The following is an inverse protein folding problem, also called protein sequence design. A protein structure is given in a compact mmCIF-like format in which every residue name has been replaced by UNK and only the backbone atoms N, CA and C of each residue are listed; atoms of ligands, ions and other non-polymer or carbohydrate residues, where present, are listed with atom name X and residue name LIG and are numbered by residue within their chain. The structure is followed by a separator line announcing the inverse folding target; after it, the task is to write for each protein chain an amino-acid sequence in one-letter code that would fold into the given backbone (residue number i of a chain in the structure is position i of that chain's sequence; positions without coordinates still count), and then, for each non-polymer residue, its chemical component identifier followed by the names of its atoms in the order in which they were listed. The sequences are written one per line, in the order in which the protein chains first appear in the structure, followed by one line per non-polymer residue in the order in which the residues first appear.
data_IF_735327801227
#
_entry.id   IF_735327801227
#
_cell.length_a   1.000
_cell.length_b   1.000
_cell.length_c   1.000
_cell.angle_alpha   90.00
_cell.angle_beta   90.00
_cell.angle_gamma   90.00
#
_symmetry.space_group_name_H-M   'P 1'
#
loop_
_entity.id
_entity.type
_entity.pdbx_description
1 polymer ?
#
# COMPACT_ATOMS: atom_id res chain seq x y z
N UNK A 1 1.73 -22.27 6.37
CA UNK A 1 0.06 -21.29 6.30
C UNK A 1 0.47 -20.42 5.10
N UNK A 2 0.51 -20.68 3.55
CA UNK A 2 0.30 -20.00 2.65
C UNK A 2 -0.93 -19.35 2.66
N UNK A 3 -0.52 -17.93 2.50
CA UNK A 3 -1.58 -16.94 2.21
C UNK A 3 -1.85 -16.66 0.81
N UNK A 4 -3.10 -16.89 0.61
CA UNK A 4 -3.68 -16.49 -0.74
C UNK A 4 -2.91 -15.26 -1.18
N UNK A 5 -2.16 -15.37 -2.47
CA UNK A 5 -1.69 -14.24 -3.41
C UNK A 5 -2.35 -13.25 -3.66
N UNK A 6 -3.82 -13.30 -3.76
CA UNK A 6 -4.59 -12.44 -3.60
C UNK A 6 -4.58 -11.32 -2.59
N UNK A 7 -4.75 -12.00 -1.38
CA UNK A 7 -4.57 -10.90 -0.33
C UNK A 7 -4.37 -9.31 -0.38
N UNK A 8 -2.72 -9.40 -1.39
CA UNK A 8 -1.84 -8.20 -1.06
C UNK A 8 -2.71 -7.47 -2.49
N UNK A 9 -3.31 -7.76 -3.56
CA UNK A 9 -3.38 -6.95 -4.49
C UNK A 9 -5.60 -6.20 -3.81
N UNK A 10 -6.06 -7.38 -3.03
CA UNK A 10 -7.39 -6.97 -2.76
C UNK A 10 -6.82 -5.84 -2.01
N UNK A 11 -6.24 -5.82 -0.94
CA UNK A 11 -6.21 -4.48 0.37
C UNK A 11 -5.11 -2.95 -0.17
N UNK A 12 -4.61 -3.58 -1.40
CA UNK A 12 -4.17 -2.40 -2.49
C UNK A 12 -4.96 -1.72 -3.06
N UNK A 13 -6.17 -2.56 -4.14
CA UNK A 13 -6.97 -1.58 -4.31
C UNK A 13 -8.11 -1.34 -3.47
N UNK A 14 -8.29 -1.75 -2.59
CA UNK A 14 -9.72 -1.16 -1.68
C UNK A 14 -8.78 0.30 -0.78
N UNK A 15 -7.48 -0.02 -0.80
CA UNK A 15 -6.38 1.08 0.39
C UNK A 15 -6.51 2.43 -0.92
N UNK A 16 -6.80 2.04 -2.33
CA UNK A 16 -6.96 3.07 -3.34
C UNK A 16 -7.84 3.65 -3.59
N UNK A 17 -9.42 3.02 -3.76
CA UNK A 17 -10.66 3.49 -4.02
C UNK A 17 -10.93 3.97 -3.02
N UNK A 18 -10.81 4.15 -1.50
CA UNK A 18 -11.73 4.92 -0.56
C UNK A 18 -10.91 6.24 -0.58
N UNK A 19 -9.64 6.70 -0.62
CA UNK A 19 -8.95 7.86 -0.64
C UNK A 19 -9.47 8.63 -2.11
N UNK A 20 -9.25 7.82 -3.35
CA UNK A 20 -10.36 8.51 -4.51
C UNK A 20 -11.56 8.93 -4.28
N UNK A 21 -12.20 7.83 -4.04
CA UNK A 21 -13.73 8.23 -3.65
C UNK A 21 -13.74 9.75 -2.97
N UNK A 22 -12.94 9.82 -1.49
CA UNK A 22 -13.45 11.09 -1.05
C UNK A 22 -12.85 12.24 -1.09
N UNK A 23 -11.52 11.83 -2.20
CA UNK A 23 -10.70 13.32 -2.68
C UNK A 23 -12.02 14.13 -3.53
N UNK A 24 -12.82 12.64 -4.66
CA UNK A 24 -13.49 13.14 -5.38
C UNK A 24 -14.50 14.51 -4.88
N UNK A 25 -15.11 14.10 -3.55
CA UNK A 25 -15.64 14.39 -2.59
C UNK A 25 -15.63 16.04 -2.44
N UNK A 26 -14.43 15.95 -2.26
CA UNK A 26 -13.54 17.07 -1.04
C UNK A 26 -12.42 17.90 -1.83
N UNK A 27 -12.23 17.58 -3.10
CA UNK A 27 -11.05 18.31 -3.81
C UNK A 27 -11.44 18.02 -5.40
N UNK A 28 -12.64 17.72 -5.53
CA UNK A 28 -13.69 17.60 -7.00
C UNK A 28 -12.66 16.26 -7.92
N UNK A 29 -13.57 16.12 -8.92
CA UNK A 29 -12.97 14.99 -10.03
C UNK A 29 -11.69 15.60 -10.36
N UNK A 30 -10.99 14.62 -10.54
CA UNK A 30 -9.03 14.80 -11.27
C UNK A 30 -9.21 14.83 -12.83
N UNK A 31 -8.42 15.60 -12.96
CA UNK A 31 -8.05 15.86 -14.49
C UNK A 31 -8.04 14.07 -15.33
N UNK A 32 -8.60 14.34 -16.62
CA UNK A 32 -9.07 12.94 -17.51
C UNK A 32 -7.57 12.24 -17.50
N UNK A 33 -6.33 12.87 -17.37
CA UNK A 33 -4.95 12.15 -17.81
C UNK A 33 -4.91 11.63 -16.23
N UNK A 34 -5.42 12.07 -15.22
CA UNK A 34 -5.55 11.51 -13.95
C UNK A 34 -5.49 10.18 -13.99
N UNK A 35 -7.02 10.00 -14.63
CA UNK A 35 -8.11 8.96 -14.51
C UNK A 35 -7.35 7.96 -15.25
N UNK A 36 -6.91 8.42 -16.42
CA UNK A 36 -6.43 7.52 -17.28
C UNK A 36 -5.05 6.89 -16.71
N UNK A 37 -4.58 7.82 -15.68
CA UNK A 37 -3.43 7.11 -14.80
C UNK A 37 -4.23 5.79 -13.63
N UNK A 38 -5.24 6.25 -13.00
CA UNK A 38 -5.79 5.84 -12.42
C UNK A 38 -6.40 4.14 -12.77
N UNK A 39 -6.71 4.13 -13.62
CA UNK A 39 -6.72 2.92 -14.63
C UNK A 39 -5.39 1.83 -14.69
N UNK A 40 -4.71 2.80 -15.47
CA UNK A 40 -2.90 2.04 -16.00
C UNK A 40 -2.64 1.33 -14.41
N UNK A 41 -2.95 1.91 -13.20
CA UNK A 41 -2.52 2.03 -11.92
C UNK A 41 -3.39 0.56 -11.13
N UNK A 42 -5.14 0.51 -11.41
CA UNK A 42 -5.47 -0.33 -11.08
C UNK A 42 -5.28 -1.76 -12.00
N UNK A 43 -5.06 -1.65 -13.36
CA UNK A 43 -4.48 -2.80 -14.34
C UNK A 43 -3.27 -3.50 -13.88
N UNK A 44 -2.36 -2.27 -13.55
CA UNK A 44 -0.97 -2.98 -12.96
C UNK A 44 -0.85 -3.62 -11.95
N UNK A 45 -1.93 -3.43 -10.97
CA UNK A 45 -2.18 -4.13 -9.61
C UNK A 45 -2.39 -5.72 -9.73
N UNK A 46 -4.03 -5.45 -10.90
CA UNK A 46 -3.96 -6.79 -11.15
C UNK A 46 -3.69 -7.37 -11.60
N UNK A 47 -2.48 -7.22 -12.80
CA UNK A 47 -1.55 -7.92 -13.81
C UNK A 47 -0.17 -8.71 -12.77
N UNK A 48 0.25 -7.52 -12.18
CA UNK A 48 1.09 -8.00 -11.23
C UNK A 48 0.37 -9.07 -10.22
N UNK A 49 -0.42 -9.40 -9.66
CA UNK A 49 -1.50 -10.41 -9.13
C UNK A 49 -1.97 -11.54 -9.36
N UNK A 50 -1.29 -12.06 -10.90
CA UNK A 50 -1.95 -13.03 -11.13
C UNK A 50 -0.68 -13.74 -11.44
N UNK A 51 -0.86 -14.32 -10.06
CA UNK A 51 1.03 -15.52 -10.23
C UNK A 51 -0.10 -16.82 -10.63
N UNK A 52 0.59 -17.29 -11.48
CA UNK A 52 0.17 -18.50 -12.59
C UNK A 52 0.13 -19.68 -11.67
N UNK A 53 0.94 -19.40 -10.21
CA UNK A 53 0.66 -20.74 -9.01
C UNK A 53 -0.67 -20.77 -8.51
N UNK A 54 -1.08 -20.27 -8.64
CA UNK A 54 -2.68 -20.01 -7.22
C UNK A 54 -3.60 -19.57 -8.41
N UNK A 55 -3.89 -20.04 -9.13
CA UNK A 55 -5.65 -20.68 -9.86
C UNK A 55 -6.68 -21.17 -8.76
N UNK A 56 -6.84 -20.83 -7.67
CA UNK A 56 -7.73 -20.99 -7.03
C UNK A 56 -8.60 -20.13 -5.95
N UNK A 57 -9.51 -19.04 -6.44
CA UNK A 57 -10.46 -18.90 -5.50
C UNK A 57 -10.53 -19.74 -4.26
N UNK A 58 -10.28 -19.65 -3.00
CA UNK A 58 -10.58 -21.14 -2.20
C UNK A 58 -11.88 -20.57 -1.53
N UNK A 59 -11.99 -19.63 -1.36
CA UNK A 59 -13.65 -19.00 -0.96
C UNK A 59 -13.93 -17.54 -0.71
N UNK A 60 -14.90 -17.30 -1.00
CA UNK A 60 -15.32 -15.23 -0.56
C UNK A 60 -15.34 -15.21 0.80
N UNK A 61 -15.20 -16.22 1.57
CA UNK A 61 -14.56 -15.91 3.13
C UNK A 61 -13.43 -15.55 3.15
N UNK A 62 -12.64 -16.14 2.32
CA UNK A 62 -10.53 -15.51 2.53
C UNK A 62 -10.33 -14.10 2.42
N UNK A 63 -11.12 -13.76 1.67
CA UNK A 63 -11.41 -12.00 1.19
C UNK A 63 -11.61 -11.12 2.28
N UNK A 64 -12.49 -11.76 3.25
CA UNK A 64 -13.03 -10.56 4.59
C UNK A 64 -11.83 -10.12 5.02
N UNK A 65 -10.61 -10.96 5.53
CA UNK A 65 -9.37 -10.28 6.52
C UNK A 65 -8.52 -9.29 4.90
N UNK A 66 -8.26 -9.04 3.94
CA UNK A 66 -7.96 -8.70 3.26
C UNK A 66 -9.26 -7.25 2.87
N UNK A 67 -9.62 -7.24 2.60
CA UNK A 67 -11.09 -6.24 2.36
C UNK A 67 -10.90 -5.45 3.60
N UNK A 68 -11.06 -6.10 4.54
CA UNK A 68 -10.91 -4.98 6.28
C UNK A 68 -9.73 -4.42 6.06
N UNK A 69 -8.51 -4.74 5.82
CA UNK A 69 -7.29 -4.66 5.32
C UNK A 69 -6.89 -3.38 4.81
N UNK A 70 -7.92 -3.48 3.73
CA UNK A 70 -7.76 -2.28 2.42
C UNK A 70 -8.58 -1.42 3.02
N UNK A 71 -9.95 -1.39 3.73
CA UNK A 71 -10.64 -0.71 4.43
C UNK A 71 -9.69 0.28 5.18
N UNK A 72 -8.96 -0.68 6.38
CA UNK A 72 -8.66 0.01 6.93
C UNK A 72 -7.21 0.88 6.81
N UNK A 73 -6.73 0.67 5.57
CA UNK A 73 -5.66 1.24 4.86
C UNK A 73 -6.23 2.42 4.09
N UNK A 74 -7.57 2.76 3.41
CA UNK A 74 -7.91 3.51 3.06
C UNK A 74 -7.98 4.82 3.74
N UNK A 75 -9.12 4.24 4.92
CA UNK A 75 -9.13 5.33 5.92
C UNK A 75 -8.38 5.69 7.00
N UNK A 76 -7.01 5.49 6.92
CA UNK A 76 -6.12 5.17 7.25
C UNK A 76 -5.56 6.77 6.59
N UNK A 77 -5.04 6.69 5.34
CA UNK A 77 -4.90 7.61 4.12
C UNK A 77 -5.55 8.57 4.61
N UNK A 78 -7.05 8.39 4.16
CA UNK A 78 -8.00 9.90 4.41
C UNK A 78 -7.59 10.79 5.82
N UNK A 79 -7.69 9.54 6.92
CA UNK A 79 -7.27 10.25 8.13
C UNK A 79 -6.17 11.09 8.40
N UNK A 80 -5.29 10.61 8.01
CA UNK A 80 -4.00 11.01 7.99
C UNK A 80 -3.42 12.54 7.21
N UNK A 81 -4.38 12.20 5.62
CA UNK A 81 -4.23 13.22 5.19
C UNK A 81 -5.11 14.49 5.94
N UNK A 82 -6.22 14.13 6.25
CA UNK A 82 -7.22 15.50 7.10
C UNK A 82 -6.43 15.96 8.12
N UNK A 83 -5.59 15.37 8.56
CA UNK A 83 -4.93 15.90 10.34
C UNK A 83 -3.42 16.47 10.26
N UNK A 84 -2.44 15.76 9.22
CA UNK A 84 -1.52 16.48 8.28
C UNK A 84 -1.33 17.87 7.45
N UNK A 85 -2.32 18.36 7.47
CA UNK A 85 -2.43 19.96 6.52
C UNK A 85 -1.24 20.90 6.74
N UNK A 86 -1.45 20.98 8.14
CA UNK A 86 -0.76 22.40 8.81
C UNK A 86 0.85 21.44 9.54
N UNK A 87 0.53 19.99 9.96
CA UNK A 87 1.53 19.54 10.75
C UNK A 87 2.33 18.19 10.08
N UNK A 88 3.31 17.99 9.18
CA UNK A 88 3.71 16.35 8.86
C UNK A 88 3.95 15.54 10.00
N UNK A 89 4.57 15.86 11.07
CA UNK A 89 5.22 15.25 11.76
C UNK A 89 4.50 14.51 12.98
N UNK A 90 3.79 15.06 13.54
CA UNK A 90 3.17 15.45 15.14
C UNK A 90 1.67 13.48 14.91
N UNK A 91 1.31 14.45 14.12
CA UNK A 91 0.16 13.34 13.74
C UNK A 91 0.72 11.96 13.11
N UNK A 92 1.60 11.75 13.01
CA UNK A 92 2.55 10.66 12.42
C UNK A 92 2.60 10.22 13.55
N UNK A 93 3.42 11.11 14.85
CA UNK A 93 4.01 10.35 15.83
C UNK A 93 3.08 9.95 16.74
N UNK A 94 2.34 10.70 17.17
CA UNK A 94 0.56 10.08 17.50
C UNK A 94 -0.16 8.56 17.26
N UNK A 95 -0.33 8.84 15.76
CA UNK A 95 -0.17 7.47 15.38
C UNK A 95 0.53 6.23 15.49
N UNK A 96 1.77 6.44 15.89
CA UNK A 96 2.65 5.61 16.46
C UNK A 96 3.01 5.25 17.79
N UNK A 97 2.75 6.14 18.68
CA UNK A 97 2.60 5.99 20.03
C UNK A 97 1.14 5.27 20.56
N UNK A 98 0.43 5.21 19.76
CA UNK A 98 -0.96 4.67 19.75
C UNK A 98 -0.86 3.10 19.22
N UNK A 99 -0.68 3.07 18.12
CA UNK A 99 -0.60 2.13 17.38
C UNK A 99 0.56 0.96 17.71
N UNK A 100 1.64 1.23 18.25
CA UNK A 100 2.66 0.07 18.51
C UNK A 100 2.11 -0.29 20.09
N UNK A 101 2.38 0.60 21.26
CA UNK A 101 1.56 -0.53 22.38
C UNK A 101 0.83 -1.21 22.20
N UNK A 102 -0.11 -0.91 21.53
CA UNK A 102 -1.71 -1.30 21.03
C UNK A 102 -1.29 -3.09 20.12
N UNK A 103 -0.51 -2.97 19.90
CA UNK A 103 0.04 -4.38 18.80
C UNK A 103 0.95 -5.30 19.96
N UNK A 104 1.87 -4.19 20.52
CA UNK A 104 2.34 -4.84 21.39
C UNK A 104 1.60 -5.87 22.77
N UNK A 105 0.68 -5.00 22.97
CA UNK A 105 -0.49 -5.57 23.84
C UNK A 105 -1.15 -6.94 23.44
N UNK A 106 -1.84 -6.75 21.90
CA UNK A 106 -1.93 -7.86 21.17
C UNK A 106 -1.10 -8.93 20.97
N UNK A 107 -0.07 -8.90 20.36
CA UNK A 107 0.90 -9.60 20.70
C UNK A 107 1.40 -10.46 22.06
N UNK A 108 0.94 -9.92 23.35
CA UNK A 108 1.57 -10.61 24.30
C UNK A 108 0.27 -11.72 25.07
N UNK A 109 -0.70 -10.79 24.42
CA UNK A 109 -2.23 -11.63 24.60
C UNK A 109 -2.17 -13.14 23.74
N UNK A 110 -1.74 -12.62 22.63
CA UNK A 110 -1.75 -14.07 21.83
C UNK A 110 -0.31 -15.09 21.88
N UNK A 111 0.04 -14.54 23.01
CA UNK A 111 1.62 -15.36 23.70
C UNK A 111 2.88 -15.58 22.06
N UNK A 112 2.55 -14.21 21.78
CA UNK A 112 3.37 -13.88 20.25
C UNK A 112 5.05 -14.16 20.50
N UNK A 113 6.20 -13.95 20.03
CA UNK A 113 7.08 -13.01 20.07
C UNK A 113 7.44 -12.03 20.11
N UNK A 114 7.62 -10.87 21.00
CA UNK A 114 7.34 -9.25 20.40
C UNK A 114 8.60 -9.05 19.59
N UNK A 115 9.95 -9.51 20.55
CA UNK A 115 11.40 -9.52 20.10
C UNK A 115 11.85 -10.13 19.10
N UNK A 116 12.16 -10.06 17.92
CA UNK A 116 13.00 -10.85 16.96
C UNK A 116 14.41 -11.20 17.49
N UNK A 117 14.48 -11.85 17.13
CA UNK A 117 16.40 -12.35 17.39
C UNK A 117 17.06 -11.41 16.69
N UNK A 118 18.31 -11.19 17.86
CA UNK A 118 19.41 -10.37 17.76
C UNK A 118 19.73 -10.17 16.28
N UNK A 119 20.14 -11.32 15.48
CA UNK A 119 20.94 -11.40 14.62
C UNK A 119 19.60 -10.32 13.43
N UNK A 120 18.67 -10.66 13.38
CA UNK A 120 17.56 -10.04 12.59
C UNK A 120 16.91 -8.34 12.90
N UNK A 121 17.94 -8.02 13.82
CA UNK A 121 17.62 -6.40 14.58
C UNK A 121 17.65 -5.21 13.64
N UNK A 122 19.31 -5.28 12.55
CA UNK A 122 19.81 -4.40 11.53
C UNK A 122 18.43 -4.31 10.54
N UNK A 123 17.42 -5.43 10.32
CA UNK A 123 16.74 -5.48 9.03
C UNK A 123 15.93 -5.12 9.63
N UNK A 124 15.14 -5.55 10.66
CA UNK A 124 13.88 -4.83 11.42
C UNK A 124 14.13 -3.69 11.64
N UNK A 125 15.21 -2.83 12.12
CA UNK A 125 15.30 -1.27 12.09
C UNK A 125 15.45 -0.54 10.75
N UNK A 126 15.84 -1.32 9.51
CA UNK A 126 15.78 -0.82 8.52
C UNK A 126 14.59 -0.52 7.91
N UNK A 127 13.28 -1.74 8.50
CA UNK A 127 11.86 -2.18 7.64
C UNK A 127 11.44 -0.88 8.37
N UNK A 128 11.27 -0.52 9.52
CA UNK A 128 11.06 0.47 10.48
C UNK A 128 11.17 1.61 9.94
N UNK A 129 12.23 1.94 9.41
CA UNK A 129 12.95 3.45 9.15
C UNK A 129 12.48 3.63 7.65
N UNK A 130 12.03 2.58 7.16
CA UNK A 130 11.58 2.33 5.46
C UNK A 130 10.12 2.80 5.81
N UNK A 131 9.92 1.82 6.41
CA UNK A 131 7.99 2.18 7.09
C UNK A 131 7.51 3.19 7.03
N UNK A 132 8.39 4.52 8.15
CA UNK A 132 8.56 5.74 8.84
C UNK A 132 8.83 6.79 7.50
N UNK A 133 9.65 6.33 6.94
CA UNK A 133 9.99 7.45 5.81
C UNK A 133 8.98 7.28 4.85
N UNK A 134 8.14 6.01 4.34
CA UNK A 134 7.12 6.18 3.60
C UNK A 134 5.92 6.48 3.72
N UNK A 135 5.62 6.59 5.25
CA UNK A 135 4.38 7.37 5.78
C UNK A 135 4.59 9.10 5.87
N UNK A 136 5.95 9.07 5.60
CA UNK A 136 6.16 11.14 5.76
C UNK A 136 6.15 11.18 4.03
N UNK A 137 7.05 10.66 3.42
CA UNK A 137 6.54 11.14 1.82
C UNK A 137 4.87 10.70 1.46
N UNK A 138 4.02 9.94 2.13
CA UNK A 138 2.88 10.10 1.48
C UNK A 138 2.10 11.71 2.22
N UNK A 139 2.52 11.71 3.07
CA UNK A 139 1.84 12.68 4.10
C UNK A 139 2.37 14.23 3.16
N UNK A 140 3.72 14.46 2.86
CA UNK A 140 4.32 15.33 2.26
C UNK A 140 3.60 15.20 0.73
N UNK A 141 3.41 14.10 0.12
CA UNK A 141 2.80 13.91 -1.47
C UNK A 141 1.55 14.79 -1.44
N UNK A 142 0.79 14.37 -0.38
CA UNK A 142 -0.79 14.97 -0.38
C UNK A 142 -1.00 16.26 0.31
N UNK A 143 0.08 16.73 1.40
CA UNK A 143 0.01 18.17 1.24
C UNK A 143 0.84 19.24 0.04
N UNK A 144 1.63 18.69 -1.08
CA UNK A 144 1.64 19.45 -2.00
C UNK A 144 0.63 19.11 -3.32
N UNK A 145 0.07 17.86 -3.28
CA UNK A 145 -1.09 17.02 -4.29
C UNK A 145 -2.12 16.83 -3.60
N UNK A 146 -2.87 16.21 -4.88
CA UNK A 146 -3.95 15.79 -4.28
C UNK A 146 -4.04 14.67 -3.50
N UNK A 147 -4.68 14.12 -2.58
CA UNK A 147 -5.12 12.59 -1.73
C UNK A 147 -5.09 11.41 -2.55
N UNK A 148 -6.33 11.71 -3.85
CA UNK A 148 -5.89 10.71 -4.86
C UNK A 148 -5.41 10.21 -5.50
N UNK A 149 -4.42 10.64 -5.91
CA UNK A 149 -2.51 10.76 -6.58
C UNK A 149 -1.76 10.06 -5.77
N UNK A 150 -1.87 10.99 -4.65
CA UNK A 150 -0.92 9.61 -3.32
C UNK A 150 -1.23 8.95 -3.11
N UNK A 151 -2.48 8.23 -2.64
CA UNK A 151 -3.02 7.14 -2.31
C UNK A 151 -2.57 6.15 -2.86
N UNK A 152 -3.01 6.61 -4.75
CA UNK A 152 -2.91 5.75 -5.96
C UNK A 152 -1.42 4.89 -5.91
N UNK A 153 -0.59 6.08 -5.67
CA UNK A 153 0.87 5.92 -5.92
C UNK A 153 1.21 5.13 -5.06
N UNK A 154 1.14 4.96 -3.80
CA UNK A 154 1.70 3.96 -2.80
C UNK A 154 0.75 2.79 -3.26
N UNK A 155 -0.65 2.58 -3.65
CA UNK A 155 -1.28 1.52 -3.60
C UNK A 155 -0.27 0.89 -5.06
N UNK A 156 0.38 1.25 -5.48
CA UNK A 156 1.63 0.40 -6.63
C UNK A 156 2.39 -0.14 -5.92
N UNK A 157 2.90 -0.48 -4.35
CA UNK A 157 3.99 -1.06 -3.89
C UNK A 157 4.29 -2.64 -4.60
N UNK A 158 2.63 -3.20 -4.76
CA UNK A 158 3.12 -4.66 -5.38
C UNK A 158 3.80 -4.38 -6.55
N UNK A 159 3.86 -3.19 -6.97
CA UNK A 159 5.21 -3.39 -8.20
C UNK A 159 6.09 -3.11 -8.24
N UNK A 160 6.54 -2.54 -7.01
CA UNK A 160 7.87 -2.08 -6.49
C UNK A 160 8.36 -3.12 -5.57
N UNK A 161 7.63 -4.37 -5.00
CA UNK A 161 7.95 -5.62 -4.53
C UNK A 161 8.41 -6.58 -5.45
N UNK A 162 7.40 -6.59 -6.67
CA UNK A 162 8.05 -7.28 -7.77
C UNK A 162 9.52 -7.15 -8.14
N UNK A 163 9.82 -5.69 -8.97
CA UNK A 163 11.02 -5.07 -8.91
C UNK A 163 12.15 -5.32 -8.23
N UNK A 164 12.04 -5.62 -6.93
CA UNK A 164 13.24 -5.46 -5.68
C UNK A 164 13.35 -7.14 -5.71
N UNK A 165 12.08 -7.72 -5.57
CA UNK A 165 12.32 -9.40 -5.73
C UNK A 165 13.01 -9.83 -7.07
N UNK A 166 13.19 -9.35 -8.18
CA UNK A 166 13.64 -9.44 -9.52
C UNK A 166 15.25 -8.95 -9.64
N UNK A 167 15.53 -7.80 -8.63
CA UNK A 167 16.68 -6.94 -8.47
C UNK A 167 17.49 -8.06 -7.10
N UNK A 168 17.43 -8.34 -6.12
CA UNK A 168 17.44 -9.05 -4.99
C UNK A 168 17.48 -10.14 -5.16
N UNK A 169 16.46 -10.74 -5.00
CA UNK A 169 16.44 -12.75 -5.38
C UNK A 169 16.48 -13.25 -6.34
N UNK A 170 16.58 -12.30 -7.52
CA UNK A 170 16.90 -13.09 -8.65
C UNK A 170 15.72 -13.91 -9.53
N UNK A 171 14.60 -13.03 -8.93
CA UNK A 171 13.02 -14.39 -9.12
C UNK A 171 13.08 -13.77 -10.99
N UNK A 172 12.20 -14.30 -11.47
CA UNK A 172 12.15 -14.21 -12.99
C UNK A 172 10.71 -13.67 -12.95
N UNK A 173 10.93 -12.48 -13.42
CA UNK A 173 9.29 -11.71 -13.31
C UNK A 173 8.96 -12.94 -14.80
N UNK A 174 7.33 -12.45 -14.58
CA UNK A 174 6.49 -13.38 -15.64
C UNK A 174 6.32 -12.58 -16.21
N UNK A 175 5.44 -12.57 -17.93
CA UNK A 175 5.22 -11.22 -19.28
C UNK A 175 3.87 -10.67 -18.53
N UNK A 176 3.28 -11.35 -17.37
CA UNK A 176 1.90 -10.84 -17.02
C UNK A 176 2.27 -9.83 -15.84
N UNK A 177 3.53 -9.86 -15.47
CA UNK A 177 4.07 -8.81 -14.07
C UNK A 177 5.32 -7.77 -14.69
N UNK A 178 5.48 -8.52 -15.95
CA UNK A 178 6.28 -7.56 -17.01
C UNK A 178 5.34 -6.40 -17.07
N UNK A 179 4.10 -6.40 -17.45
CA UNK A 179 3.22 -5.97 -18.43
C UNK A 179 2.52 -5.22 -17.31
N UNK A 180 2.67 -5.39 -15.98
CA UNK A 180 1.94 -4.71 -14.49
C UNK A 180 2.52 -3.87 -14.55
N UNK A 181 4.23 -3.83 -14.35
CA UNK A 181 5.71 -3.31 -13.98
C UNK A 181 5.02 -1.65 -15.01
N UNK A 182 5.03 -2.14 -16.43
CA UNK A 182 5.06 -1.06 -17.62
C UNK A 182 3.57 -0.44 -17.58
N UNK A 183 2.63 -0.74 -17.34
CA UNK A 183 1.27 -0.18 -16.92
C UNK A 183 1.15 0.77 -15.42
N UNK A 184 2.36 0.33 -14.34
CA UNK A 184 2.81 1.25 -13.03
C UNK A 184 3.34 2.44 -13.12
N UNK A 185 4.32 2.21 -14.48
CA UNK A 185 5.45 3.15 -14.79
C UNK A 185 4.47 4.09 -15.08
N UNK A 186 3.55 3.50 -16.78
CA UNK A 186 2.87 4.31 -17.12
C UNK A 186 1.56 5.29 -16.46
N UNK A 187 1.26 4.58 -15.46
CA UNK A 187 0.59 5.70 -14.56
C UNK A 187 1.11 6.45 -13.49
N UNK A 188 2.29 6.18 -13.23
CA UNK A 188 3.00 7.51 -12.57
C UNK A 188 3.13 8.76 -13.43
N UNK A 189 3.93 8.51 -14.58
CA UNK A 189 3.96 9.27 -15.50
C UNK A 189 2.72 10.33 -15.88
N UNK A 190 1.50 9.18 -15.90
CA UNK A 190 0.48 10.02 -16.41
C UNK A 190 -0.30 10.94 -15.06
N UNK A 191 -0.03 10.54 -14.20
CA UNK A 191 -0.44 11.14 -12.34
C UNK A 191 0.91 12.13 -12.15
N UNK A 192 1.62 12.26 -12.90
CA UNK A 192 2.79 13.58 -12.70
C UNK A 192 2.14 14.72 -13.53
N UNK A 193 1.43 14.55 -14.56
CA UNK A 193 1.47 15.49 -15.49
C UNK A 193 -0.01 16.22 -15.25
#
# INVERSE_FOLDING_TARGET
MQWPSIAAPVSALMGAIIPVVVSGFTEGLPGWITILGFLFALTSIWLISQDEKTGHLQRLSDLRLPLLSGVGFGLYFVLIHSVTQDYTLWPLIASRSISVPILIAIALIARQQVMPQRSLWPLASLGGILDVSGNVFFVLAGQVGRLDVAAVLVSLYPASTVLLAAMFLKERINRTQSLGVLAALLAIVLMSL
#
